data_IF_182029980723
#
_entry.id   IF_182029980723
#
_cell.length_a   1.000
_cell.length_b   1.000
_cell.length_c   1.000
_cell.angle_alpha   90.00
_cell.angle_beta   90.00
_cell.angle_gamma   90.00
#
_symmetry.space_group_name_H-M   'P 1'
#
loop_
_entity.id
_entity.type
_entity.pdbx_description
1 polymer ?
#
# COMPACT_ATOMS: atom_id res chain seq x y z
N UNK A 1 -4.47 2.05 3.05
CA UNK A 1 -5.06 1.47 1.39
C UNK A 1 -5.25 2.78 0.94
N UNK A 2 -5.44 2.85 -0.71
CA UNK A 2 -6.08 3.65 -1.51
C UNK A 2 -7.15 3.10 -1.63
N UNK A 3 -8.32 3.92 -2.43
CA UNK A 3 -9.37 3.76 -3.20
C UNK A 3 -9.73 4.91 -4.16
N UNK A 4 -8.95 4.53 -5.39
CA UNK A 4 -9.25 5.80 -5.99
C UNK A 4 -11.04 5.57 -7.11
N UNK A 5 -11.64 6.67 -7.33
CA UNK A 5 -12.87 7.01 -8.45
C UNK A 5 -12.27 7.91 -9.06
N UNK A 6 -12.22 7.41 -10.67
CA UNK A 6 -12.38 8.35 -11.48
C UNK A 6 -13.63 8.27 -12.03
N UNK A 7 -14.09 9.41 -12.04
CA UNK A 7 -15.91 9.94 -12.60
C UNK A 7 -15.72 10.74 -13.56
N UNK A 8 -16.87 11.17 -14.48
CA UNK A 8 -17.32 12.42 -14.97
C UNK A 8 -18.00 13.13 -14.06
N UNK A 9 -18.14 14.30 -13.68
CA UNK A 9 -19.28 15.28 -13.26
C UNK A 9 -20.30 14.92 -13.45
N UNK A 10 -21.04 14.37 -14.67
CA UNK A 10 -22.46 14.42 -14.43
C UNK A 10 -22.84 13.36 -13.63
N UNK A 11 -21.85 12.43 -13.49
CA UNK A 11 -21.76 10.88 -13.02
C UNK A 11 -21.81 10.03 -11.71
N UNK A 12 -20.70 11.70 -10.96
CA UNK A 12 -20.54 11.51 -9.99
C UNK A 12 -21.26 11.33 -9.12
N UNK A 13 -22.39 11.27 -8.78
CA UNK A 13 -23.16 11.61 -7.32
C UNK A 13 -23.64 9.66 -7.26
N UNK A 14 -23.65 9.55 -8.20
CA UNK A 14 -24.33 7.96 -8.32
C UNK A 14 -22.81 6.98 -8.27
N UNK A 15 -21.38 7.65 -8.87
CA UNK A 15 -20.25 6.71 -8.21
C UNK A 15 -19.81 6.79 -7.07
N UNK A 16 -20.34 8.19 -6.33
CA UNK A 16 -19.72 8.38 -5.14
C UNK A 16 -20.52 7.50 -3.80
N UNK A 17 -21.65 7.16 -4.71
CA UNK A 17 -22.14 6.13 -3.40
C UNK A 17 -22.11 4.81 -3.72
N UNK A 18 -21.57 3.97 -4.86
CA UNK A 18 -20.82 2.66 -4.87
C UNK A 18 -19.66 2.91 -4.25
N UNK A 19 -18.93 3.92 -4.47
CA UNK A 19 -17.43 3.98 -3.53
C UNK A 19 -17.44 4.00 -2.23
N UNK A 20 -18.86 4.88 -1.78
CA UNK A 20 -18.74 4.81 -0.26
C UNK A 20 -19.47 3.56 0.17
N UNK A 21 -20.29 2.91 -0.66
CA UNK A 21 -20.43 1.39 -0.31
C UNK A 21 -19.55 0.63 0.32
N UNK A 22 -18.81 0.26 -1.24
CA UNK A 22 -17.72 -0.53 -1.17
C UNK A 22 -16.45 0.01 0.13
N UNK A 23 -16.17 1.04 0.53
CA UNK A 23 -15.44 1.17 1.88
C UNK A 23 -15.74 0.97 2.93
N UNK A 24 -17.21 1.30 2.62
CA UNK A 24 -17.89 1.15 4.17
C UNK A 24 -18.60 -0.31 4.73
N UNK A 25 -19.00 -0.91 3.66
CA UNK A 25 -19.58 -1.89 4.01
C UNK A 25 -18.97 -3.50 3.19
N UNK A 26 -17.29 -3.36 2.59
CA UNK A 26 -16.98 -4.33 1.94
C UNK A 26 -17.32 -5.66 2.46
N UNK A 27 -17.71 -6.90 1.59
CA UNK A 27 -17.97 -8.14 1.34
C UNK A 27 -17.42 -9.15 1.75
N UNK A 28 -15.42 -9.02 1.12
CA UNK A 28 -14.82 -9.93 0.96
C UNK A 28 -14.93 -11.15 0.98
N UNK A 29 -16.12 -11.86 -0.45
CA UNK A 29 -16.60 -13.01 -0.70
C UNK A 29 -14.86 -13.84 -0.62
N UNK A 30 -15.07 -15.03 -0.38
CA UNK A 30 -14.32 -15.98 -0.37
C UNK A 30 -13.71 -16.77 -1.95
N UNK A 31 -15.04 -16.73 -2.51
CA UNK A 31 -14.63 -16.97 -4.35
C UNK A 31 -13.99 -16.07 -5.13
N UNK A 32 -14.19 -14.63 -4.96
CA UNK A 32 -13.04 -13.92 -5.78
C UNK A 32 -12.31 -13.24 -5.16
N UNK A 33 -12.10 -13.57 -3.67
CA UNK A 33 -10.76 -13.36 -2.81
C UNK A 33 -9.69 -14.63 -3.39
N UNK A 34 -9.96 -15.95 -3.49
CA UNK A 34 -9.79 -17.05 -4.18
C UNK A 34 -8.77 -16.65 -5.04
N UNK A 35 -9.37 -16.09 -5.86
CA UNK A 35 -8.73 -15.83 -7.81
C UNK A 35 -7.99 -14.63 -7.53
N UNK A 36 -8.06 -13.96 -6.48
CA UNK A 36 -7.22 -12.52 -6.28
C UNK A 36 -6.01 -12.96 -6.19
N UNK A 37 -5.84 -14.09 -4.47
CA UNK A 37 -4.74 -14.51 -3.84
C UNK A 37 -4.07 -15.13 -4.35
N UNK A 38 -4.41 -16.16 -5.80
CA UNK A 38 -3.85 -17.12 -7.02
C UNK A 38 -3.28 -16.32 -7.81
N UNK A 39 -4.35 -15.17 -8.44
CA UNK A 39 -3.53 -14.08 -9.46
C UNK A 39 -2.46 -13.25 -8.83
N UNK A 40 -2.62 -13.02 -7.98
CA UNK A 40 -1.30 -12.69 -6.77
C UNK A 40 -0.29 -13.13 -6.37
N UNK A 41 -0.10 -14.75 -6.22
CA UNK A 41 0.75 -15.58 -5.90
C UNK A 41 1.87 -15.69 -7.26
N UNK A 42 0.74 -15.73 -8.81
CA UNK A 42 1.21 -16.31 -9.37
C UNK A 42 1.98 -14.82 -10.20
N UNK A 43 1.81 -13.56 -9.87
CA UNK A 43 2.56 -12.29 -10.21
C UNK A 43 3.66 -12.32 -9.20
N UNK A 44 3.58 -13.02 -7.84
CA UNK A 44 5.13 -12.81 -6.99
C UNK A 44 5.97 -13.78 -7.74
N UNK A 45 5.56 -14.80 -7.97
CA UNK A 45 6.54 -15.95 -8.52
C UNK A 45 7.35 -15.65 -10.10
N UNK A 46 6.57 -14.85 -10.83
CA UNK A 46 7.27 -14.37 -12.07
C UNK A 46 8.18 -12.83 -11.35
N UNK A 47 7.46 -12.08 -10.69
CA UNK A 47 8.15 -11.03 -9.99
C UNK A 47 9.64 -11.46 -9.34
N UNK A 48 9.34 -12.74 -8.35
CA UNK A 48 10.84 -13.49 -8.22
C UNK A 48 11.77 -13.79 -8.73
N UNK A 49 11.41 -13.89 -10.15
CA UNK A 49 12.23 -14.37 -11.18
C UNK A 49 12.95 -13.04 -11.58
N UNK A 50 12.70 -11.64 -11.50
CA UNK A 50 13.62 -10.82 -11.95
C UNK A 50 14.43 -10.30 -11.00
N UNK A 51 15.98 -10.22 -11.66
CA UNK A 51 17.17 -9.50 -10.97
C UNK A 51 16.97 -8.35 -10.27
N UNK A 52 16.41 -7.51 -11.05
CA UNK A 52 15.83 -6.02 -10.46
C UNK A 52 15.13 -6.25 -9.46
N UNK A 53 14.27 -6.33 -9.09
CA UNK A 53 13.35 -6.96 -7.83
C UNK A 53 14.30 -7.33 -7.01
N UNK A 54 15.05 -9.13 -7.47
CA UNK A 54 15.74 -9.46 -6.55
C UNK A 54 17.20 -8.42 -5.48
N UNK A 55 17.83 -7.76 -6.81
CA UNK A 55 18.76 -6.83 -6.03
C UNK A 55 18.23 -5.21 -5.22
N UNK A 56 16.63 -4.83 -5.79
CA UNK A 56 16.39 -3.95 -4.74
C UNK A 56 15.93 -4.41 -3.82
N UNK A 57 15.21 -5.27 -3.80
CA UNK A 57 15.05 -6.16 -2.35
C UNK A 57 16.55 -6.51 -1.25
N UNK A 58 17.11 -6.72 -1.97
CA UNK A 58 18.37 -7.51 -0.86
C UNK A 58 19.28 -5.93 -0.53
N UNK A 59 19.20 -4.58 -1.58
CA UNK A 59 19.49 -3.78 -1.12
C UNK A 59 18.71 -2.90 0.13
N UNK A 60 17.49 -2.95 -0.02
CA UNK A 60 16.61 -2.47 0.72
C UNK A 60 16.67 -3.51 2.72
N UNK A 61 16.99 -4.58 2.38
CA UNK A 61 17.13 -5.60 3.21
C UNK A 61 18.43 -5.02 4.32
N UNK A 62 19.54 -4.69 3.21
CA UNK A 62 20.79 -4.48 4.06
C UNK A 62 20.55 -2.53 4.41
N UNK A 63 19.59 -1.97 4.10
CA UNK A 63 19.86 -0.70 4.38
C UNK A 63 18.89 -0.56 5.97
N UNK A 64 17.77 -1.27 5.60
CA UNK A 64 16.67 -1.01 6.91
C UNK A 64 16.79 -2.25 7.69
N UNK A 65 16.76 -3.21 7.09
CA UNK A 65 16.96 -4.63 8.29
C UNK A 65 15.57 -4.93 8.08
N UNK A 66 15.39 -6.35 8.57
CA UNK A 66 14.39 -7.27 8.65
C UNK A 66 12.63 -6.29 9.51
N UNK A 67 13.18 -6.14 10.61
CA UNK A 67 12.37 -5.45 11.60
C UNK A 67 11.31 -4.50 10.36
N UNK A 68 12.28 -3.30 10.09
CA UNK A 68 11.61 -1.85 9.24
C UNK A 68 11.00 -2.07 7.95
N UNK A 69 9.52 -1.98 7.93
CA UNK A 69 8.75 -2.05 6.70
C UNK A 69 9.44 -2.42 5.34
N UNK A 70 9.89 -0.69 5.26
CA UNK A 70 10.90 -0.98 3.84
C UNK A 70 11.91 -2.15 3.83
N UNK A 71 12.07 -2.74 4.76
CA UNK A 71 13.52 -3.77 4.63
C UNK A 71 12.70 -5.50 4.48
N UNK A 72 11.45 -5.66 5.09
CA UNK A 72 10.43 -6.84 4.92
C UNK A 72 9.54 -6.45 2.91
N UNK A 73 9.55 -8.03 3.20
CA UNK A 73 8.77 -8.08 2.02
C UNK A 73 8.04 -9.33 2.63
N UNK A 74 6.95 -9.29 1.42
CA UNK A 74 5.93 -10.56 1.73
C UNK A 74 6.65 -11.99 1.06
N UNK A 75 6.81 -13.03 1.66
CA UNK A 75 6.74 -14.21 0.91
C UNK A 75 5.70 -14.88 0.26
N UNK A 76 6.26 -16.11 -0.19
CA UNK A 76 4.56 -16.92 -0.43
C UNK A 76 3.76 -17.33 -0.14
N UNK A 77 4.10 -17.93 1.37
CA UNK A 77 3.26 -18.27 2.49
C UNK A 77 2.65 -17.57 2.96
N UNK A 78 2.68 -15.93 3.13
CA UNK A 78 1.83 -15.07 3.63
C UNK A 78 0.49 -14.62 2.92
N UNK A 79 0.48 -15.18 1.78
CA UNK A 79 -0.63 -15.37 0.77
C UNK A 79 -1.60 -16.51 0.87
N UNK A 80 -1.26 -17.87 1.46
CA UNK A 80 -1.97 -18.80 2.45
C UNK A 80 -2.31 -18.66 3.41
N UNK A 81 -2.40 -17.38 4.12
CA UNK A 81 -2.94 -16.63 5.30
C UNK A 81 -4.21 -15.97 4.76
N UNK A 82 -4.36 -15.58 3.89
CA UNK A 82 -4.71 -14.58 3.40
C UNK A 82 -6.92 -15.37 3.35
N UNK A 83 -7.63 -14.96 4.38
CA UNK A 83 -8.87 -15.19 4.22
C UNK A 83 -9.68 -14.17 4.64
N UNK A 84 -11.04 -14.46 4.13
CA UNK A 84 -12.17 -13.21 4.44
C UNK A 84 -11.84 -12.71 5.62
N UNK A 85 -11.72 -13.55 6.53
CA UNK A 85 -11.96 -13.48 8.37
C UNK A 85 -10.54 -12.62 8.52
N UNK A 86 -9.73 -12.74 8.33
CA UNK A 86 -8.20 -12.20 8.33
C UNK A 86 -8.66 -10.52 7.90
N UNK A 87 -9.46 -10.46 6.75
CA UNK A 87 -9.34 -9.39 6.06
C UNK A 87 -10.76 -8.46 6.85
N UNK A 88 -11.69 -9.32 6.64
CA UNK A 88 -12.32 -8.16 7.68
C UNK A 88 -12.32 -7.59 9.08
N UNK A 89 -11.18 -8.91 10.01
CA UNK A 89 -10.28 -8.16 11.01
C UNK A 89 -9.33 -7.31 10.76
N UNK A 90 -8.84 -7.07 9.78
CA UNK A 90 -8.00 -5.84 9.01
C UNK A 90 -8.83 -4.68 8.95
N UNK A 91 -9.90 -4.71 8.17
CA UNK A 91 -10.65 -4.08 7.89
C UNK A 91 -11.17 -3.35 9.14
N UNK A 92 -12.19 -4.29 10.53
CA UNK A 92 -12.51 -3.42 11.29
C UNK A 92 -11.67 -2.77 12.30
N UNK A 93 -10.11 -3.13 12.22
CA UNK A 93 -9.08 -2.54 12.74
C UNK A 93 -8.63 -1.53 12.45
N UNK A 94 -8.91 -0.99 10.63
CA UNK A 94 -8.26 0.10 10.70
C UNK A 94 -8.99 1.39 9.71
N UNK A 95 -9.94 0.72 9.09
CA UNK A 95 -11.05 1.06 8.62
C UNK A 95 -12.79 1.97 8.68
N UNK A 96 -11.89 3.28 9.12
CA UNK A 96 -13.23 3.90 9.90
C UNK A 96 -13.45 5.35 9.68
N UNK A 97 -13.98 6.08 9.89
CA UNK A 97 -14.35 7.83 9.61
C UNK A 97 -12.92 8.32 9.68
N UNK A 98 -12.47 8.02 11.50
CA UNK A 98 -10.95 8.91 11.82
C UNK A 98 -9.63 8.74 11.59
N UNK A 99 -9.56 7.57 10.37
CA UNK A 99 -8.61 7.33 10.23
C UNK A 99 -8.83 7.54 7.81
N UNK A 100 -9.78 8.22 7.81
CA UNK A 100 -9.90 8.45 6.47
C UNK A 100 -9.73 9.93 6.09
N UNK A 101 -8.88 9.72 4.84
CA UNK A 101 -8.54 11.18 3.96
C UNK A 101 -9.28 11.40 2.60
N UNK A 102 -10.19 12.01 2.38
CA UNK A 102 -10.81 12.03 1.09
C UNK A 102 -9.92 13.47 -0.30
N UNK A 103 -9.07 12.82 -0.77
CA UNK A 103 -8.68 14.26 -1.50
C UNK A 103 -9.36 14.19 -3.31
N UNK A 104 -9.72 15.54 -3.26
CA UNK A 104 -10.02 15.33 -4.57
C UNK A 104 -9.51 16.16 -6.01
N UNK A 105 -9.63 16.03 -7.18
CA UNK A 105 -9.04 16.56 -8.26
C UNK A 105 -9.99 16.73 -9.41
N UNK A 106 -9.51 17.63 -10.12
CA UNK A 106 -10.21 18.28 -11.46
C UNK A 106 -11.50 19.48 -11.03
N UNK A 107 -12.96 19.23 -11.47
CA UNK A 107 -13.99 20.14 -11.67
C UNK A 107 -14.37 20.12 -10.54
N UNK A 108 -13.98 20.52 -9.75
CA UNK A 108 -14.85 20.41 -8.12
C UNK A 108 -15.86 21.96 -7.82
N UNK A 109 -16.77 21.55 -8.24
CA UNK A 109 -17.95 22.34 -7.82
C UNK A 109 -18.38 21.84 -6.66
N UNK A 110 -19.36 23.12 -5.79
CA UNK A 110 -20.13 22.50 -4.88
C UNK A 110 -20.73 21.44 -4.26
N UNK A 111 -21.55 20.92 -5.68
CA UNK A 111 -22.46 19.50 -5.86
C UNK A 111 -21.27 18.42 -5.68
N UNK A 112 -19.93 19.08 -5.96
CA UNK A 112 -18.82 17.26 -5.87
C UNK A 112 -18.61 17.47 -4.15
N UNK A 113 -18.33 19.01 -3.41
CA UNK A 113 -18.33 19.11 -2.38
C UNK A 113 -19.52 18.72 -1.58
N UNK A 114 -20.60 18.80 -1.49
CA UNK A 114 -21.83 18.58 -1.37
C UNK A 114 -21.93 16.74 -0.95
N UNK A 115 -21.81 15.96 -1.90
CA UNK A 115 -21.63 14.77 -1.93
C UNK A 115 -21.01 13.98 -1.32
N UNK A 116 -19.50 14.48 -1.47
CA UNK A 116 -18.73 13.73 -0.31
C UNK A 116 -18.95 13.72 1.09
N UNK A 117 -19.18 15.14 1.42
CA UNK A 117 -20.02 15.63 2.78
C UNK A 117 -20.71 14.70 3.16
N UNK A 118 -21.78 14.33 2.15
CA UNK A 118 -23.06 13.31 2.73
C UNK A 118 -22.89 12.09 2.82
N UNK A 119 -21.52 11.74 1.89
CA UNK A 119 -21.30 9.89 1.98
C UNK A 119 -20.07 10.11 2.82
N UNK A 120 -19.32 10.54 3.33
CA UNK A 120 -18.08 10.47 4.03
C UNK A 120 -17.92 11.46 5.30
N UNK A 121 -18.57 12.53 5.54
CA UNK A 121 -18.50 13.65 6.43
C UNK A 121 -19.37 13.89 7.27
N UNK A 122 -21.23 13.25 7.45
CA UNK A 122 -21.96 13.22 8.04
C UNK A 122 -22.16 12.36 9.13
N UNK A 123 -21.78 11.94 8.90
CA UNK A 123 -21.24 10.20 10.36
C UNK A 123 -20.25 9.58 10.36
N UNK A 124 -19.76 9.11 11.45
CA UNK A 124 -19.09 8.40 11.84
C UNK A 124 -19.55 7.23 11.25
N UNK A 125 -18.16 6.54 11.03
CA UNK A 125 -18.32 4.87 10.61
C UNK A 125 -17.21 3.98 10.66
N UNK A 126 -17.45 2.81 10.68
CA UNK A 126 -16.65 2.09 11.39
C UNK A 126 -15.96 2.00 13.13
N UNK A 127 -14.89 1.74 13.88
CA UNK A 127 -15.03 1.83 15.19
C UNK A 127 -13.90 3.36 15.19
N UNK A 128 -14.62 4.27 15.70
CA UNK A 128 -13.57 5.40 15.44
C UNK A 128 -13.12 5.15 17.20
N UNK A 129 -13.12 4.38 17.88
CA UNK A 129 -12.19 4.68 19.11
C UNK A 129 -10.90 4.12 18.68
N UNK A 130 -10.82 3.22 18.06
CA UNK A 130 -9.33 3.05 17.49
C UNK A 130 -8.01 3.70 17.00
N UNK A 131 -7.25 4.20 17.97
CA UNK A 131 -6.40 5.18 17.37
C UNK A 131 -5.14 4.15 16.93
N UNK A 132 -5.01 4.48 15.18
CA UNK A 132 -3.98 4.16 15.04
C UNK A 132 -2.56 4.49 15.70
N UNK A 133 -1.64 3.80 15.96
CA UNK A 133 -0.24 3.97 16.77
C UNK A 133 0.60 4.11 15.50
N UNK A 134 1.04 5.25 15.35
CA UNK A 134 2.13 5.61 14.47
C UNK A 134 3.34 5.08 15.20
N UNK A 135 3.77 3.71 14.27
CA UNK A 135 5.44 3.22 14.97
C UNK A 135 6.50 3.73 14.01
N UNK A 136 7.48 4.27 15.25
CA UNK A 136 8.84 4.60 14.67
C UNK A 136 9.66 3.23 14.30
N UNK A 137 10.19 3.32 13.17
CA UNK A 137 10.85 2.02 12.58
C UNK A 137 12.50 2.64 12.98
N UNK A 138 13.59 2.32 13.44
CA UNK A 138 14.80 2.09 13.36
C UNK A 138 15.23 1.57 12.14
N UNK A 139 16.14 1.70 11.67
CA UNK A 139 16.50 0.96 10.61
C UNK A 139 18.02 0.30 11.25
N UNK A 140 17.82 -1.15 10.75
CA UNK A 140 19.18 -1.53 10.78
C UNK A 140 20.16 -2.40 9.76
N UNK A 141 20.92 -0.70 9.59
CA UNK A 141 22.19 -1.17 8.52
C UNK A 141 23.03 -2.44 8.46
N UNK A 142 22.99 -3.37 7.42
CA UNK A 142 24.43 -4.36 7.61
C UNK A 142 25.66 -3.26 7.03
N UNK A 143 26.40 -3.79 8.04
CA UNK A 143 27.97 -3.50 7.32
C UNK A 143 28.13 -4.01 6.36
N UNK A 144 27.83 -4.41 5.34
CA UNK A 144 28.36 -4.19 4.34
C UNK A 144 28.36 -3.44 3.05
N UNK A 145 29.56 -3.15 2.35
CA UNK A 145 29.47 -2.56 1.08
C UNK A 145 29.21 -2.88 -0.07
N UNK A 146 29.32 -4.32 -0.21
CA UNK A 146 29.23 -4.85 -1.34
C UNK A 146 28.35 -6.16 -1.33
N UNK A 147 27.53 -6.65 -1.49
CA UNK A 147 26.84 -7.58 -1.92
C UNK A 147 26.65 -8.38 -2.73
N UNK A 148 26.42 -9.69 -3.19
CA UNK A 148 26.41 -10.43 -4.60
C UNK A 148 25.32 -11.07 -3.93
N UNK A 149 24.43 -11.64 -5.62
CA UNK A 149 23.49 -12.72 -5.00
C UNK A 149 23.17 -12.91 -6.56
N UNK A 150 23.85 -14.20 -6.43
CA UNK A 150 24.00 -14.89 -8.40
C UNK A 150 21.92 -15.97 -8.10
N UNK A 151 21.96 -15.65 -9.62
CA UNK A 151 21.08 -16.33 -10.11
C UNK A 151 21.26 -17.18 -11.59
N UNK A 152 20.97 -18.36 -11.03
CA UNK A 152 21.43 -19.18 -12.19
C UNK A 152 20.49 -18.48 -13.32
N UNK A 153 20.80 -19.04 -14.54
CA UNK A 153 20.21 -18.81 -15.43
C UNK A 153 20.26 -17.21 -16.12
N UNK A 154 20.24 -16.26 -15.46
CA UNK A 154 20.18 -14.66 -15.17
C UNK A 154 21.04 -14.28 -16.55
N UNK A 155 20.27 -13.93 -17.89
CA UNK A 155 20.40 -13.16 -18.53
C UNK A 155 20.93 -11.76 -18.72
N UNK A 156 20.62 -11.46 -17.39
CA UNK A 156 20.85 -9.79 -17.37
C UNK A 156 21.64 -10.03 -15.75
N UNK A 157 22.62 -9.14 -15.39
CA UNK A 157 22.52 -8.10 -13.92
C UNK A 157 22.14 -6.83 -13.63
N UNK A 158 21.95 -6.71 -12.21
CA UNK A 158 21.23 -5.77 -12.17
C UNK A 158 22.09 -5.09 -10.67
N UNK A 159 22.47 -3.70 -11.30
CA UNK A 159 23.28 -3.60 -9.74
C UNK A 159 22.35 -2.49 -9.27
N UNK A 160 21.99 -2.42 -7.70
CA UNK A 160 21.43 -1.28 -6.95
C UNK A 160 22.90 -0.73 -6.26
N UNK A 161 22.74 0.32 -6.26
CA UNK A 161 23.67 1.43 -5.07
C UNK A 161 22.79 2.42 -4.62
N UNK A 162 22.94 2.37 -3.01
CA UNK A 162 21.98 3.25 -2.35
C UNK A 162 22.96 3.69 -1.06
N UNK A 163 21.85 4.89 -0.42
CA UNK A 163 22.41 4.75 1.01
C UNK A 163 21.60 5.54 1.52
N UNK A 164 21.54 5.97 2.82
CA UNK A 164 20.57 6.93 3.34
C UNK A 164 20.63 8.27 2.99
N UNK A 165 19.86 9.17 3.01
CA UNK A 165 20.56 10.47 2.51
C UNK A 165 19.20 11.70 3.04
N UNK A 166 19.30 13.16 3.06
CA UNK A 166 18.35 13.91 3.49
C UNK A 166 16.85 13.60 3.21
N UNK A 167 16.08 13.69 4.15
CA UNK A 167 14.43 13.80 3.78
C UNK A 167 14.05 15.07 2.88
N UNK A 168 12.53 14.83 2.85
CA UNK A 168 11.73 15.98 2.04
C UNK A 168 11.83 16.98 2.59
N UNK A 169 11.66 16.95 4.38
CA UNK A 169 11.38 18.10 4.99
C UNK A 169 13.14 19.09 5.04
N UNK A 170 14.19 18.77 4.93
CA UNK A 170 15.51 19.08 4.91
C UNK A 170 15.38 20.38 3.87
N UNK A 171 16.08 21.39 4.16
CA UNK A 171 16.09 22.69 3.28
C UNK A 171 17.18 22.32 1.98
N UNK A 172 17.59 21.27 1.73
CA UNK A 172 18.21 21.25 0.41
C UNK A 172 18.27 20.52 -0.33
N UNK A 173 17.02 19.82 0.35
CA UNK A 173 16.25 18.02 -0.63
C UNK A 173 15.78 18.70 -2.00
N UNK A 174 15.64 19.78 -2.37
CA UNK A 174 15.05 20.34 -3.53
C UNK A 174 16.59 20.33 -4.14
N UNK A 175 17.41 20.67 -3.93
CA UNK A 175 18.79 20.71 -4.60
C UNK A 175 19.49 19.52 -4.87
N UNK A 176 19.03 18.28 -3.98
CA UNK A 176 19.60 17.26 -4.46
C UNK A 176 18.67 16.34 -5.23
N UNK A 177 17.67 16.77 -5.25
CA UNK A 177 16.76 15.78 -6.73
C UNK A 177 17.34 16.49 -8.16
#
# INVERSE_FOLDING_TARGET
GFVTLYSLGKYFPKTIEILASMVKEPVFPEKELSVVVDVNKQQFLVNAQRVDVMARKRLNRALFGLSHPLGRYAELEDYDRINSEVLKGFYHQYYHSGNCSVYVSGKVSPEVIHCIEQHFGESDWGDTTRKIKNETFVPTTEDCKRIFVEKEDALQSSIKIGTFSINQQHPDYLKLR
#
